data_IF_024222485966
#
_entry.id   IF_024222485966
#
_cell.length_a   1.000
_cell.length_b   1.000
_cell.length_c   1.000
_cell.angle_alpha   90.00
_cell.angle_beta   90.00
_cell.angle_gamma   90.00
#
_symmetry.space_group_name_H-M   'P 1'
#
loop_
_entity.id
_entity.type
_entity.pdbx_description
1 polymer ?
#
# COMPACT_ATOMS: atom_id res chain seq x y z
N UNK A 1 24.83 -23.99 -46.53
CA UNK A 1 23.33 -24.38 -45.85
C UNK A 1 23.21 -25.12 -44.43
N UNK A 2 24.08 -26.21 -44.33
CA UNK A 2 23.82 -26.85 -43.53
C UNK A 2 24.26 -26.37 -41.61
N UNK A 3 25.15 -24.88 -41.86
CA UNK A 3 25.78 -24.71 -40.35
C UNK A 3 24.74 -23.98 -39.93
N UNK A 4 23.30 -23.52 -40.97
CA UNK A 4 22.16 -22.22 -40.34
C UNK A 4 21.18 -23.30 -40.15
N UNK A 5 21.24 -24.69 -40.57
CA UNK A 5 20.28 -25.49 -39.78
C UNK A 5 20.80 -25.97 -38.44
N UNK A 6 22.23 -26.08 -38.23
CA UNK A 6 22.83 -26.51 -37.15
C UNK A 6 22.15 -25.24 -36.02
N UNK A 7 22.61 -23.96 -36.25
CA UNK A 7 22.12 -23.29 -35.71
C UNK A 7 20.86 -22.98 -35.09
N UNK A 8 19.97 -22.88 -35.93
CA UNK A 8 18.56 -23.07 -36.02
C UNK A 8 18.06 -24.10 -34.43
N UNK A 9 18.50 -25.12 -34.77
CA UNK A 9 18.39 -26.41 -34.21
C UNK A 9 18.98 -26.27 -33.02
N UNK A 10 20.00 -25.75 -32.23
CA UNK A 10 20.39 -25.68 -31.39
C UNK A 10 19.77 -24.53 -30.32
N UNK A 11 19.31 -23.16 -31.21
CA UNK A 11 19.02 -22.02 -30.46
C UNK A 11 16.90 -22.93 -29.73
N UNK A 12 16.37 -23.32 -31.10
CA UNK A 12 15.59 -24.15 -30.55
C UNK A 12 15.24 -24.85 -29.57
N UNK A 13 16.36 -25.83 -28.93
CA UNK A 13 16.53 -26.79 -28.50
C UNK A 13 16.85 -25.94 -26.83
N UNK A 14 17.58 -24.59 -27.07
CA UNK A 14 17.95 -23.68 -25.98
C UNK A 14 16.42 -23.02 -25.17
N UNK A 15 15.75 -22.78 -26.56
CA UNK A 15 14.54 -21.73 -26.26
C UNK A 15 13.44 -23.04 -25.28
N UNK A 16 13.65 -24.21 -26.01
CA UNK A 16 12.57 -24.84 -25.42
C UNK A 16 12.97 -25.08 -24.11
N UNK A 17 13.89 -25.67 -23.76
CA UNK A 17 14.25 -25.82 -22.23
C UNK A 17 14.63 -24.75 -21.54
N UNK A 18 14.73 -23.02 -21.83
CA UNK A 18 14.23 -22.39 -20.85
C UNK A 18 12.68 -21.92 -20.58
N UNK A 19 11.87 -22.22 -22.01
CA UNK A 19 10.60 -22.36 -21.93
C UNK A 19 10.05 -23.36 -20.41
N UNK A 20 10.35 -24.76 -20.70
CA UNK A 20 9.85 -25.94 -20.01
C UNK A 20 10.55 -25.80 -18.01
N UNK A 21 11.65 -25.11 -17.84
CA UNK A 21 12.34 -24.17 -16.77
C UNK A 21 11.42 -23.31 -16.15
N UNK A 22 10.87 -22.44 -17.04
CA UNK A 22 10.35 -21.26 -16.20
C UNK A 22 8.61 -21.77 -15.72
N UNK A 23 8.35 -22.70 -16.70
CA UNK A 23 7.08 -23.44 -16.67
C UNK A 23 6.99 -24.32 -15.29
N UNK A 24 7.95 -24.70 -15.22
CA UNK A 24 8.24 -25.80 -13.82
C UNK A 24 8.59 -24.85 -12.34
N UNK A 25 9.63 -23.86 -12.34
CA UNK A 25 9.70 -22.92 -11.81
C UNK A 25 8.09 -21.59 -11.36
N UNK A 26 7.83 -21.61 -12.31
CA UNK A 26 6.60 -20.47 -11.85
C UNK A 26 5.41 -20.68 -10.78
N UNK A 27 5.12 -21.74 -10.36
CA UNK A 27 4.03 -22.27 -9.43
C UNK A 27 5.23 -22.23 -7.51
N UNK A 28 6.54 -22.48 -8.07
CA UNK A 28 6.47 -22.66 -7.00
C UNK A 28 7.02 -20.94 -6.35
N UNK A 29 7.35 -20.28 -7.33
CA UNK A 29 7.35 -19.09 -7.15
C UNK A 29 6.40 -18.61 -6.34
N UNK A 30 5.40 -18.47 -6.99
CA UNK A 30 3.69 -17.89 -7.04
C UNK A 30 3.24 -18.43 -5.81
N UNK A 31 3.66 -19.73 -5.13
CA UNK A 31 3.07 -20.04 -3.99
C UNK A 31 4.15 -19.57 -2.65
N UNK A 32 5.25 -19.45 -2.45
CA UNK A 32 5.77 -18.90 -1.85
C UNK A 32 6.12 -17.04 -1.53
N UNK A 33 5.49 -16.85 -2.67
CA UNK A 33 4.93 -15.42 -2.84
C UNK A 33 3.76 -14.81 -1.98
N UNK A 34 2.76 -15.72 -2.08
CA UNK A 34 1.38 -15.71 -2.00
C UNK A 34 1.51 -16.28 -0.18
N UNK A 35 2.51 -17.29 -0.13
CA UNK A 35 2.58 -17.63 1.66
C UNK A 35 3.25 -16.45 2.18
N UNK A 36 4.51 -15.86 1.97
CA UNK A 36 5.02 -14.22 2.08
C UNK A 36 3.96 -13.68 2.37
N UNK A 37 2.93 -13.09 1.45
CA UNK A 37 1.96 -12.11 1.34
C UNK A 37 1.45 -12.35 2.80
N UNK A 38 1.05 -13.59 2.68
CA UNK A 38 -0.29 -13.72 3.57
C UNK A 38 0.65 -14.15 5.38
N UNK A 39 1.66 -14.18 4.92
CA UNK A 39 2.46 -14.13 6.68
C UNK A 39 2.43 -12.11 6.87
N UNK A 40 3.27 -11.76 6.19
CA UNK A 40 2.83 -10.04 6.21
C UNK A 40 1.36 -9.65 6.88
N UNK A 41 0.51 -10.16 5.83
CA UNK A 41 -0.88 -9.65 5.99
C UNK A 41 -1.14 -9.50 7.88
N UNK A 42 -1.00 -10.84 8.13
CA UNK A 42 -0.88 -11.51 9.75
C UNK A 42 -0.35 -10.69 10.67
N UNK A 43 0.95 -10.70 10.24
CA UNK A 43 1.50 -9.80 11.35
C UNK A 43 1.25 -8.16 11.05
N UNK A 44 0.77 -7.82 9.99
CA UNK A 44 -0.15 -6.18 10.19
C UNK A 44 -1.00 -6.59 11.18
N UNK A 45 -2.30 -7.23 10.51
CA UNK A 45 -3.05 -7.22 11.63
C UNK A 45 -2.82 -7.76 13.22
N UNK A 46 -1.85 -8.27 13.41
CA UNK A 46 -1.28 -8.41 14.86
C UNK A 46 -1.16 -7.09 15.52
N UNK A 47 -0.27 -6.23 14.91
CA UNK A 47 0.12 -4.93 15.53
C UNK A 47 -0.49 -3.37 14.80
N UNK A 48 -1.80 -3.87 14.71
CA UNK A 48 -2.62 -2.67 13.44
C UNK A 48 -2.74 -1.65 14.90
N UNK A 49 -3.34 -2.48 16.00
CA UNK A 49 -3.69 -1.24 17.18
C UNK A 49 -2.20 -0.12 17.61
N UNK A 50 -0.85 -0.73 17.39
CA UNK A 50 0.02 -0.45 17.87
C UNK A 50 0.26 0.48 17.06
N UNK A 51 0.34 0.41 15.40
CA UNK A 51 0.56 1.07 14.46
C UNK A 51 0.08 1.92 14.23
N UNK A 52 -1.53 1.81 14.46
CA UNK A 52 -2.52 3.01 14.55
C UNK A 52 -1.88 4.18 15.52
N UNK A 53 -1.95 3.45 16.79
CA UNK A 53 -1.29 4.61 17.78
C UNK A 53 0.06 5.52 17.17
N UNK A 54 0.62 5.15 16.94
CA UNK A 54 1.75 5.08 15.79
C UNK A 54 1.39 6.26 15.38
N UNK A 55 0.82 6.05 13.99
CA UNK A 55 0.23 6.75 13.06
C UNK A 55 -0.29 8.34 13.52
N UNK A 56 -0.97 8.12 14.41
CA UNK A 56 -1.74 9.49 15.03
C UNK A 56 -0.22 10.19 15.58
N UNK A 57 0.16 9.86 16.31
CA UNK A 57 1.53 10.38 16.87
C UNK A 57 2.20 11.18 15.87
N UNK A 58 2.44 10.86 14.83
CA UNK A 58 3.07 10.91 13.83
C UNK A 58 2.54 11.84 12.48
N UNK A 59 1.46 11.53 12.21
CA UNK A 59 0.72 12.55 11.33
C UNK A 59 0.17 13.65 12.06
N UNK A 60 -0.39 13.83 13.37
CA UNK A 60 -0.24 15.29 14.02
C UNK A 60 0.90 15.91 13.89
N UNK A 61 1.77 14.96 14.67
CA UNK A 61 3.80 15.98 14.23
C UNK A 61 4.02 16.88 12.85
N UNK A 62 3.40 16.30 12.14
CA UNK A 62 3.85 16.37 10.38
C UNK A 62 2.42 18.01 10.27
N UNK A 63 1.66 18.28 11.10
CA UNK A 63 0.91 19.54 11.02
C UNK A 63 0.32 20.16 9.79
N UNK A 64 -0.23 19.15 9.04
CA UNK A 64 -0.61 18.76 7.55
C UNK A 64 -2.02 18.63 7.48
N UNK A 65 -3.24 19.21 6.83
CA UNK A 65 -2.99 20.57 6.24
C UNK A 65 -2.61 21.67 7.25
N UNK A 66 -1.67 22.85 6.60
CA UNK A 66 -1.64 23.88 7.16
C UNK A 66 -2.91 24.49 7.56
N UNK A 67 -2.92 24.95 8.91
CA UNK A 67 -3.91 25.78 9.56
C UNK A 67 -4.67 25.40 10.34
N UNK A 68 -4.82 24.03 9.94
CA UNK A 68 -5.63 22.74 10.56
C UNK A 68 -4.95 21.92 11.46
N UNK A 69 -5.64 21.91 13.05
CA UNK A 69 -5.15 20.96 14.16
C UNK A 69 -6.09 19.49 13.55
N UNK A 70 -5.77 18.38 13.83
CA UNK A 70 -6.38 17.14 13.33
C UNK A 70 -6.94 16.98 15.07
N UNK A 71 -8.22 16.57 15.40
CA UNK A 71 -8.67 16.46 16.04
C UNK A 71 -9.31 14.92 16.46
N UNK A 72 -9.37 14.12 15.44
CA UNK A 72 -9.24 12.58 15.46
C UNK A 72 -9.43 12.19 14.02
N UNK A 73 -9.47 10.64 14.48
CA UNK A 73 -9.11 10.16 12.81
C UNK A 73 -9.86 8.47 13.49
N UNK A 74 -10.04 8.25 12.30
CA UNK A 74 -11.21 6.31 12.71
C UNK A 74 -10.56 5.83 11.19
N UNK A 75 -10.17 4.45 11.75
CA UNK A 75 -9.60 3.77 10.82
C UNK A 75 -10.74 2.47 10.45
N UNK A 76 -10.48 2.26 9.34
CA UNK A 76 -11.64 1.48 8.73
C UNK A 76 -11.05 -0.03 8.29
N UNK A 77 -11.57 -1.39 7.85
CA UNK A 77 -11.52 -2.26 7.79
C UNK A 77 -10.67 -2.11 6.62
N UNK A 78 -11.22 -1.57 5.45
CA UNK A 78 -10.81 -1.96 4.42
C UNK A 78 -8.81 -1.14 3.85
N UNK A 79 -8.72 -2.39 3.64
CA UNK A 79 -7.12 -2.54 3.40
C UNK A 79 -6.50 -2.84 2.13
N UNK A 80 -5.85 -1.99 1.26
CA UNK A 80 -4.95 -2.38 0.15
C UNK A 80 -3.57 -2.27 0.52
N UNK A 81 -2.72 -3.54 0.06
CA UNK A 81 -1.59 -4.13 -0.22
C UNK A 81 -1.07 -3.35 -1.29
N UNK A 82 -0.36 -2.70 -1.43
CA UNK A 82 0.48 -2.52 -2.51
C UNK A 82 2.03 -2.79 -2.65
N UNK A 83 2.77 -3.30 -3.39
CA UNK A 83 4.17 -3.38 -3.84
C UNK A 83 4.55 -2.16 -4.23
N UNK A 84 5.59 -1.08 -3.34
CA UNK A 84 6.39 -0.13 -4.24
C UNK A 84 7.13 -0.76 -5.55
N UNK A 85 7.29 -0.57 -6.61
CA UNK A 85 7.79 -0.94 -7.51
C UNK A 85 9.51 -0.85 -7.87
N UNK A 86 9.95 0.22 -7.14
CA UNK A 86 11.72 0.80 -7.12
C UNK A 86 12.03 -0.44 -6.15
N UNK A 87 11.64 -0.20 -4.73
CA UNK A 87 12.22 -0.89 -3.85
C UNK A 87 11.83 -2.22 -3.15
N UNK A 88 10.65 -2.33 -4.26
CA UNK A 88 9.72 -3.90 -3.79
C UNK A 88 9.78 -3.93 -2.17
N UNK A 89 9.31 -3.10 -1.61
CA UNK A 89 8.71 -2.96 -0.53
C UNK A 89 7.28 -3.14 -0.24
N UNK A 90 6.38 -3.56 1.11
CA UNK A 90 4.78 -3.78 1.20
C UNK A 90 4.71 -2.38 1.98
N UNK A 91 3.76 -2.60 1.32
CA UNK A 91 2.36 -1.02 2.01
C UNK A 91 1.57 -1.90 2.16
N UNK A 92 0.82 -1.10 3.02
CA UNK A 92 -0.79 -1.31 3.76
C UNK A 92 -1.38 0.30 3.66
N UNK A 93 -2.25 0.66 2.62
CA UNK A 93 -3.02 1.55 2.42
C UNK A 93 -4.32 1.69 3.04
N UNK A 94 -4.79 1.94 4.07
CA UNK A 94 -5.57 1.98 5.35
C UNK A 94 -6.82 2.61 4.79
N UNK A 95 -8.00 2.81 4.41
CA UNK A 95 -9.03 3.35 4.93
C UNK A 95 -9.32 4.37 6.08
N UNK A 96 -9.18 5.56 6.11
CA UNK A 96 -9.38 6.50 7.18
C UNK A 96 -10.18 7.28 7.26
N UNK A 97 -10.74 8.31 8.14
CA UNK A 97 -11.68 9.28 8.11
C UNK A 97 -11.16 10.42 9.29
N UNK A 98 -10.02 11.82 8.71
CA UNK A 98 -9.93 12.64 9.34
C UNK A 98 -10.81 13.78 9.59
N UNK A 99 -10.70 14.31 11.01
CA UNK A 99 -11.40 15.00 11.51
C UNK A 99 -10.51 16.57 11.86
N UNK A 100 -11.37 17.43 11.74
CA UNK A 100 -10.23 19.14 11.48
C UNK A 100 -10.83 20.04 12.57
N UNK A 101 -10.02 20.50 13.05
CA UNK A 101 -10.12 22.05 13.69
C UNK A 101 -9.26 23.40 13.43
N UNK A 102 -10.06 24.26 12.87
CA UNK A 102 -9.58 25.60 12.29
C UNK A 102 -8.48 25.54 13.67
N UNK A 103 -7.72 26.23 13.18
CA UNK A 103 -6.36 26.55 14.51
C UNK A 103 -6.65 28.59 13.96
N UNK A 104 -7.07 29.04 15.35
CA UNK A 104 -6.96 30.46 15.76
C UNK A 104 -6.24 31.56 15.76
N UNK A 105 -5.97 32.35 14.22
CA UNK A 105 -5.19 33.61 13.59
C UNK A 105 -4.76 32.12 12.23
N UNK A 106 -4.60 31.18 11.95
CA UNK A 106 -4.64 30.70 10.95
C UNK A 106 -5.23 30.88 9.62
N UNK A 107 -5.91 31.87 9.53
CA UNK A 107 -6.84 32.27 8.17
C UNK A 107 -7.91 31.29 7.17
N UNK A 108 -7.83 30.24 8.35
CA UNK A 108 -8.93 29.06 7.60
C UNK A 108 -10.16 29.05 8.58
N UNK A 109 -10.26 30.40 9.16
CA UNK A 109 -11.76 30.21 10.54
C UNK A 109 -13.47 30.58 9.70
N UNK A 110 -12.92 31.04 8.41
CA UNK A 110 -14.72 31.28 7.66
C UNK A 110 -14.60 30.10 6.52
N UNK A 111 -13.60 28.99 6.59
CA UNK A 111 -14.32 28.09 6.19
C UNK A 111 -14.81 26.98 6.30
N UNK A 112 -16.07 27.05 6.18
CA UNK A 112 -17.28 25.90 6.53
C UNK A 112 -16.53 24.32 6.04
N UNK A 113 -16.04 24.26 5.28
CA UNK A 113 -15.13 23.18 4.91
C UNK A 113 -14.59 22.23 6.11
N UNK A 114 -14.02 23.31 6.78
CA UNK A 114 -13.08 22.79 7.99
C UNK A 114 -13.56 22.18 9.07
N UNK A 115 -14.94 22.07 9.70
CA UNK A 115 -15.21 21.17 10.36
C UNK A 115 -16.02 20.07 9.57
N UNK A 116 -15.46 19.12 8.61
CA UNK A 116 -15.41 18.29 8.01
C UNK A 116 -15.01 16.71 7.62
N UNK A 117 -15.30 15.54 8.60
CA UNK A 117 -15.06 14.62 8.14
C UNK A 117 -14.79 14.29 7.06
N UNK A 118 -13.10 14.00 6.41
CA UNK A 118 -12.48 13.57 5.47
C UNK A 118 -12.07 12.14 4.85
N UNK A 119 -12.66 11.64 4.07
CA UNK A 119 -11.49 10.22 3.43
C UNK A 119 -10.79 10.92 3.31
N UNK A 120 -9.78 9.42 4.12
CA UNK A 120 -7.99 9.70 3.75
C UNK A 120 -7.18 8.17 3.75
N UNK A 121 -6.34 8.19 2.87
CA UNK A 121 -5.93 6.65 3.53
C UNK A 121 -4.17 7.10 4.17
N UNK A 122 -4.22 6.28 4.88
CA UNK A 122 -3.37 6.29 5.96
C UNK A 122 -2.30 5.16 5.44
N UNK A 123 -0.87 5.41 5.09
CA UNK A 123 0.05 4.66 4.73
C UNK A 123 0.96 3.93 5.79
N UNK A 124 1.18 2.55 5.57
CA UNK A 124 1.73 1.61 6.82
C UNK A 124 3.10 0.91 5.69
N UNK A 125 4.24 0.64 6.16
CA UNK A 125 5.45 0.25 5.29
C UNK A 125 5.95 -0.65 6.61
N UNK A 126 6.16 -2.03 5.24
CA UNK A 126 7.46 -2.91 5.98
C UNK A 126 8.24 -2.64 5.55
N UNK A 127 9.41 -2.91 6.35
CA UNK A 127 10.41 -1.85 6.06
C UNK A 127 11.77 -3.45 6.02
N UNK A 128 11.23 -4.57 5.91
CA UNK A 128 11.89 -6.28 5.83
C UNK A 128 11.90 -6.57 6.93
N UNK A 129 11.79 -6.53 8.12
CA UNK A 129 11.70 -6.79 9.45
C UNK A 129 10.39 -6.58 10.28
N UNK A 130 9.60 -5.38 10.29
CA UNK A 130 8.71 -5.03 10.71
C UNK A 130 7.95 -4.23 10.02
N UNK A 131 6.47 -4.09 10.39
CA UNK A 131 5.88 -2.63 9.93
C UNK A 131 6.22 -1.54 10.86
N UNK A 132 5.91 -0.31 10.11
CA UNK A 132 5.79 0.83 10.71
C UNK A 132 5.49 1.75 9.72
N UNK A 133 5.15 3.27 10.46
CA UNK A 133 4.82 4.28 9.88
C UNK A 133 5.59 5.52 10.25
N UNK A 134 5.14 6.13 9.04
CA UNK A 134 5.78 7.55 8.99
C UNK A 134 4.08 9.01 9.60
N UNK A 135 3.56 8.52 9.80
CA UNK A 135 2.16 9.19 9.55
C UNK A 135 1.83 9.76 8.27
N UNK A 136 1.98 9.00 6.87
CA UNK A 136 1.94 9.42 5.82
C UNK A 136 0.47 9.27 5.30
N UNK A 137 -0.27 10.42 5.53
CA UNK A 137 -1.96 10.44 5.07
C UNK A 137 -1.87 11.20 3.65
N UNK A 138 -2.95 10.39 2.35
CA UNK A 138 -3.52 11.09 0.97
C UNK A 138 -5.04 11.44 1.21
N UNK A 139 -5.11 12.96 1.25
CA UNK A 139 -6.12 12.73 1.24
C UNK A 139 -7.26 12.85 0.26
N UNK A 140 -8.58 13.19 0.51
CA UNK A 140 -9.49 12.69 -0.33
C UNK A 140 -9.16 11.21 -1.53
N UNK A 141 -8.83 10.21 -0.83
CA UNK A 141 -8.84 9.46 -1.62
C UNK A 141 -8.81 7.87 -0.83
N UNK A 142 -9.44 7.09 -1.06
CA UNK A 142 -9.39 5.80 -0.88
C UNK A 142 -8.53 5.00 -1.08
N UNK A 143 -7.92 3.50 -0.87
CA UNK A 143 -7.02 3.10 -0.45
C UNK A 143 -6.85 2.43 -2.48
N UNK A 144 -7.54 2.22 -3.30
CA UNK A 144 -7.26 1.72 -4.14
C UNK A 144 -7.54 3.43 -5.30
N UNK A 145 -8.00 4.06 -5.02
CA UNK A 145 -7.73 5.50 -5.09
C UNK A 145 -6.17 6.08 -5.65
N UNK A 146 -5.58 5.52 -4.00
CA UNK A 146 -4.49 5.94 -3.25
C UNK A 146 -3.73 5.18 -4.85
N UNK A 147 -3.27 3.80 -4.84
CA UNK A 147 -2.86 3.17 -5.58
C UNK A 147 -3.05 3.54 -7.27
N UNK A 148 -3.87 3.66 -7.28
CA UNK A 148 -4.41 4.05 -9.11
C UNK A 148 -3.34 5.48 -9.26
N UNK A 149 -3.62 6.62 -8.20
CA UNK A 149 -2.90 7.90 -8.54
C UNK A 149 -1.12 7.44 -8.42
N UNK A 150 -0.76 6.34 -7.33
CA UNK A 150 0.44 6.08 -7.75
C UNK A 150 1.05 5.37 -8.61
N UNK A 151 0.42 4.87 -9.55
CA UNK A 151 0.58 3.67 -10.34
C UNK A 151 1.69 3.73 -11.03
N UNK A 152 2.55 4.47 -11.30
CA UNK A 152 3.58 4.52 -11.79
C UNK A 152 4.81 3.85 -10.75
N UNK A 153 4.70 3.96 -9.26
CA UNK A 153 5.17 3.74 -8.52
C UNK A 153 4.83 2.36 -7.20
N UNK A 154 3.29 2.49 -7.39
CA UNK A 154 2.57 1.24 -6.87
C UNK A 154 1.71 0.37 -7.80
N UNK A 155 2.15 -0.79 -7.29
CA UNK A 155 1.13 -2.08 -7.69
C UNK A 155 0.65 -2.46 -6.65
N UNK A 156 -1.09 -2.76 -7.24
CA UNK A 156 -1.74 -3.18 -5.59
C UNK A 156 -1.26 -5.11 -5.77
N UNK A 157 -1.22 -5.75 -4.91
CA UNK A 157 -1.13 -6.94 -4.72
C UNK A 157 -1.96 -8.02 -4.26
N UNK A 158 -2.76 -7.21 -3.24
CA UNK A 158 -4.21 -7.60 -1.95
C UNK A 158 -4.81 -6.74 -2.16
N UNK A 159 -6.17 -7.36 -1.69
CA UNK A 159 -7.50 -6.08 -1.33
C UNK A 159 -8.04 -6.75 0.21
N UNK A 160 -8.36 -6.16 1.22
CA UNK A 160 -9.24 -6.90 2.26
C UNK A 160 -10.23 -5.18 2.34
N UNK A 161 -11.43 -5.96 1.94
CA UNK A 161 -12.46 -5.11 1.42
C UNK A 161 -12.88 -5.03 3.08
N UNK A 162 -13.68 -3.82 3.90
CA UNK A 162 -14.68 -3.73 5.14
C UNK A 162 -15.66 -4.47 4.56
N UNK A 163 -15.59 -5.54 6.21
CA UNK A 163 -17.22 -6.16 5.88
C UNK A 163 -18.21 -5.19 5.48
N UNK A 164 -18.85 -5.37 5.16
CA UNK A 164 -20.68 -4.49 5.02
C UNK A 164 -21.61 -4.42 6.44
N UNK A 165 -21.22 -3.25 6.72
CA UNK A 165 -22.28 -3.81 8.31
C UNK A 165 -23.11 -3.93 7.64
N UNK A 166 -24.45 -4.74 7.83
CA UNK A 166 -25.54 -4.52 7.35
C UNK A 166 -25.89 -3.31 8.20
#
# INVERSE_FOLDING_TARGET
>A
MDQLWWIISVAAGAALAAFMTTLLLRPGRQAREADRLSRLQRDFHRQREQLEAKFIDRAAAQGKPRGLRWIDVSFDDDVVYARDRKSGSLKALVSIEVSFEAIAGGGMEEVEAVSRVRAATGEFRHDGNRWITHGRVYFNLDPKGTVKYLENDLEMVAHEQAAVRP
#
